data_IF_260430221135
#
_entry.id   IF_260430221135
#
_cell.length_a   1.000
_cell.length_b   1.000
_cell.length_c   1.000
_cell.angle_alpha   90.00
_cell.angle_beta   90.00
_cell.angle_gamma   90.00
#
_symmetry.space_group_name_H-M   'P 1'
#
loop_
_entity.id
_entity.type
_entity.pdbx_description
1 polymer ?
#
# COMPACT_ATOMS: atom_id res chain seq x y z
N UNK A 1 -4.05 -27.43 39.21
CA UNK A 1 -3.75 -25.57 39.41
C UNK A 1 -3.59 -25.37 38.30
N UNK A 2 -4.85 -24.85 37.72
CA UNK A 2 -5.18 -23.71 36.53
C UNK A 2 -4.16 -22.60 36.85
N UNK A 3 -3.62 -22.36 35.90
CA UNK A 3 -2.61 -20.88 35.39
C UNK A 3 -3.67 -20.03 35.24
N UNK A 4 -3.79 -19.00 36.55
CA UNK A 4 -4.21 -17.99 37.11
C UNK A 4 -4.16 -16.67 35.34
N UNK A 5 -5.00 -16.58 35.01
CA UNK A 5 -5.38 -15.60 33.78
C UNK A 5 -4.89 -14.35 33.91
N UNK A 6 -3.86 -13.59 33.79
CA UNK A 6 -3.56 -12.02 34.08
C UNK A 6 -4.61 -11.35 33.23
N UNK A 7 -6.10 -10.99 34.02
CA UNK A 7 -6.87 -10.13 33.67
C UNK A 7 -6.73 -8.80 34.54
N UNK A 8 -6.00 -8.19 34.09
CA UNK A 8 -5.65 -6.85 34.39
C UNK A 8 -5.37 -5.66 33.50
N UNK A 9 -6.84 -5.63 32.63
CA UNK A 9 -7.32 -4.75 32.03
C UNK A 9 -6.66 -3.23 32.75
N UNK A 10 -5.96 -2.26 31.88
CA UNK A 10 -4.95 -0.66 32.27
C UNK A 10 -6.83 -0.30 31.31
N UNK A 11 -7.99 -0.07 31.85
CA UNK A 11 -8.65 0.95 31.81
C UNK A 11 -8.47 2.15 31.59
N UNK A 12 -6.84 2.64 30.88
CA UNK A 12 -6.77 3.82 31.24
C UNK A 12 -7.45 4.87 29.94
N UNK A 13 -8.42 5.88 29.94
CA UNK A 13 -9.02 6.35 29.32
C UNK A 13 -8.26 6.95 28.10
N UNK A 14 -7.97 6.39 26.67
CA UNK A 14 -6.96 6.82 25.52
C UNK A 14 -7.18 8.29 25.23
N UNK A 15 -6.38 9.02 25.62
CA UNK A 15 -6.59 10.18 24.87
C UNK A 15 -7.56 10.47 23.39
N UNK A 16 -8.12 11.82 23.19
CA UNK A 16 -9.00 11.81 21.98
C UNK A 16 -8.11 11.53 21.11
N UNK A 17 -8.87 10.93 20.14
CA UNK A 17 -8.09 9.98 18.96
C UNK A 17 -6.64 9.12 19.11
N UNK A 18 -6.55 8.72 20.30
CA UNK A 18 -5.67 7.43 20.46
C UNK A 18 -6.27 6.33 20.17
N UNK A 19 -5.89 5.46 19.36
CA UNK A 19 -6.25 4.14 19.02
C UNK A 19 -5.22 3.23 19.74
N UNK A 20 -6.06 2.06 20.67
CA UNK A 20 -5.44 1.92 21.64
C UNK A 20 -4.74 0.67 21.07
N UNK A 21 -3.59 -0.07 21.19
CA UNK A 21 -2.85 -1.08 20.17
C UNK A 21 -3.26 -2.48 20.23
N UNK A 22 -4.15 -2.64 21.54
CA UNK A 22 -4.96 -4.35 21.45
C UNK A 22 -6.32 -3.93 20.76
N UNK A 23 -6.98 -2.93 20.49
CA UNK A 23 -7.86 -2.90 20.05
C UNK A 23 -8.46 -3.52 18.60
N UNK A 24 -9.35 -3.86 18.38
CA UNK A 24 -9.87 -4.00 16.80
C UNK A 24 -9.37 -2.85 15.97
N UNK A 25 -8.78 -3.50 14.84
CA UNK A 25 -8.23 -2.25 13.61
C UNK A 25 -9.56 -1.49 13.17
N UNK A 26 -9.66 -0.35 13.22
CA UNK A 26 -10.55 0.26 12.47
C UNK A 26 -11.11 0.30 10.72
N UNK A 27 -9.96 -0.59 10.64
CA UNK A 27 -10.08 -0.98 8.64
C UNK A 27 -11.05 -1.85 8.50
N UNK A 28 -11.26 -2.61 9.90
CA UNK A 28 -12.11 -3.56 9.52
C UNK A 28 -11.63 -5.33 8.79
N UNK A 29 -10.02 -5.38 9.07
CA UNK A 29 -9.36 -6.42 9.11
C UNK A 29 -9.49 -7.33 9.54
N UNK A 30 -10.08 -7.38 10.70
CA UNK A 30 -10.40 -8.50 12.03
C UNK A 30 -9.42 -8.81 12.80
N UNK A 31 -7.87 -8.10 12.39
CA UNK A 31 -6.84 -7.86 13.23
C UNK A 31 -7.17 -6.94 14.40
N UNK A 32 -6.10 -6.83 15.30
CA UNK A 32 -5.75 -6.05 16.02
C UNK A 32 -4.78 -5.05 15.94
N UNK A 33 -5.18 -3.70 16.39
CA UNK A 33 -4.58 -2.64 15.72
C UNK A 33 -3.10 -2.28 15.49
N UNK A 34 -2.41 -3.12 16.25
CA UNK A 34 -0.72 -3.38 16.79
C UNK A 34 -0.50 -4.26 15.38
N UNK A 35 -0.81 -5.41 15.18
CA UNK A 35 -0.70 -5.93 14.18
C UNK A 35 -1.23 -5.55 12.47
N UNK A 36 -1.74 -4.72 12.49
CA UNK A 36 -2.07 -3.71 11.66
C UNK A 36 -1.64 -2.43 11.06
N UNK A 37 -2.92 -1.69 11.26
CA UNK A 37 -2.21 0.38 10.96
C UNK A 37 -1.27 0.53 11.90
N UNK A 38 -1.05 -0.02 12.89
CA UNK A 38 -0.48 0.41 13.73
C UNK A 38 0.95 -0.69 14.20
N UNK A 39 1.53 -1.40 13.57
CA UNK A 39 2.41 -2.13 12.95
C UNK A 39 3.15 -0.90 12.69
N UNK A 40 5.01 -1.62 13.05
CA UNK A 40 6.20 -0.75 12.74
C UNK A 40 6.54 -0.18 11.00
N UNK A 41 5.65 -1.35 10.18
CA UNK A 41 5.98 -1.43 8.41
C UNK A 41 4.56 -0.59 8.13
N UNK A 42 3.74 -0.13 8.79
CA UNK A 42 2.14 0.29 8.46
C UNK A 42 1.34 -0.83 8.26
N UNK A 43 -0.05 -0.54 7.76
CA UNK A 43 -0.63 -2.01 7.86
C UNK A 43 -0.39 -2.37 6.62
N UNK A 44 -0.29 -4.05 6.42
CA UNK A 44 -0.71 -4.44 5.15
C UNK A 44 -1.54 -4.02 4.06
N UNK A 45 -0.84 -4.48 2.32
CA UNK A 45 -1.43 -3.21 1.49
C UNK A 45 -2.81 -4.32 0.98
N UNK A 46 -3.97 -3.99 1.48
CA UNK A 46 -5.47 -4.75 0.90
C UNK A 46 -5.27 -5.42 0.27
N UNK A 47 -5.50 -6.65 -0.13
CA UNK A 47 -6.32 -7.29 -1.23
C UNK A 47 -7.37 -6.73 -1.82
N UNK A 48 -6.72 -6.60 -3.07
CA UNK A 48 -7.97 -5.77 -4.14
C UNK A 48 -7.75 -7.10 -5.43
N UNK A 49 -9.08 -7.28 -5.76
CA UNK A 49 -9.11 -8.55 -6.51
C UNK A 49 -8.92 -8.12 -8.27
N UNK A 50 -9.26 -6.86 -8.42
CA UNK A 50 -9.43 -6.22 -9.62
C UNK A 50 -8.47 -4.33 -9.39
N UNK A 51 -7.24 -4.48 -9.69
CA UNK A 51 -6.22 -3.88 -9.51
C UNK A 51 -6.35 -2.18 -10.39
N UNK A 52 -6.92 -2.82 -12.04
CA UNK A 52 -6.98 -1.60 -12.79
C UNK A 52 -8.46 -1.20 -13.09
N UNK A 53 -8.98 -2.06 -11.97
CA UNK A 53 -10.71 -1.92 -12.91
C UNK A 53 -11.44 -1.04 -12.96
N UNK A 54 -11.59 0.20 -14.15
CA UNK A 54 -12.24 1.49 -14.12
C UNK A 54 -11.09 2.44 -14.91
N UNK A 55 -9.52 1.56 -14.98
CA UNK A 55 -8.67 2.39 -15.50
C UNK A 55 -8.82 2.62 -16.79
N UNK A 56 -8.79 3.82 -17.86
CA UNK A 56 -8.28 4.01 -19.28
C UNK A 56 -7.21 3.07 -19.72
N UNK A 57 -7.29 2.56 -20.60
CA UNK A 57 -6.46 1.36 -21.17
C UNK A 57 -6.55 0.27 -19.81
N UNK A 58 -7.22 -0.06 -19.07
CA UNK A 58 -7.09 -1.33 -18.53
C UNK A 58 -6.13 -2.13 -19.16
N UNK A 59 -6.58 -3.35 -19.86
CA UNK A 59 -6.26 -3.99 -20.88
C UNK A 59 -4.82 -3.67 -20.92
N UNK A 60 -4.54 -2.32 -22.02
CA UNK A 60 -2.85 -2.31 -22.36
C UNK A 60 -2.21 -1.97 -21.26
N UNK A 61 -2.75 -1.47 -19.91
CA UNK A 61 -1.70 -1.67 -18.68
C UNK A 61 -1.60 -2.96 -18.27
N UNK A 62 -2.45 -3.83 -18.68
CA UNK A 62 -2.17 -5.34 -17.85
C UNK A 62 -0.79 -5.94 -18.91
N UNK A 63 -1.51 -5.79 -20.35
CA UNK A 63 -0.74 -6.50 -21.51
C UNK A 63 0.41 -5.79 -21.02
N UNK A 64 1.07 -4.87 -21.04
CA UNK A 64 2.11 -4.05 -20.72
C UNK A 64 2.88 -4.85 -19.61
N UNK A 65 2.01 -5.03 -18.38
CA UNK A 65 2.64 -5.26 -17.32
C UNK A 65 3.14 -6.99 -17.12
N UNK A 66 2.41 -7.74 -17.83
CA UNK A 66 2.04 -9.22 -18.05
C UNK A 66 3.26 -9.64 -19.07
N UNK A 67 3.30 -8.85 -20.49
CA UNK A 67 3.58 -9.57 -21.71
C UNK A 67 5.18 -8.81 -21.92
N UNK A 68 5.25 -7.64 -21.55
CA UNK A 68 6.49 -7.17 -21.59
C UNK A 68 7.69 -6.89 -20.70
N UNK A 69 9.14 -7.46 -20.81
CA UNK A 69 9.64 -7.10 -20.33
C UNK A 69 10.33 -5.72 -19.84
N UNK A 70 10.68 -4.85 -18.63
CA UNK A 70 11.31 -3.70 -18.63
C UNK A 70 9.88 -2.81 -19.18
N UNK A 71 9.40 -2.84 -19.64
CA UNK A 71 8.12 -2.23 -20.36
C UNK A 71 8.40 -0.65 -19.43
N UNK A 72 7.90 0.28 -20.67
CA UNK A 72 7.88 1.76 -19.58
C UNK A 72 6.81 2.61 -20.39
N UNK A 73 6.03 3.08 -19.69
CA UNK A 73 4.49 4.27 -20.65
C UNK A 73 4.66 5.36 -19.89
N UNK A 74 4.44 6.66 -20.75
CA UNK A 74 4.22 7.97 -20.10
C UNK A 74 2.69 7.77 -19.08
N UNK A 75 2.70 8.20 -18.38
CA UNK A 75 1.24 8.68 -17.30
C UNK A 75 0.56 9.85 -17.68
N UNK A 76 -0.53 10.41 -17.85
CA UNK A 76 -1.03 11.62 -17.87
C UNK A 76 -1.68 12.05 -16.88
N UNK A 77 -1.66 12.94 -16.05
CA UNK A 77 -2.26 13.03 -14.89
C UNK A 77 -3.22 13.81 -15.16
N UNK A 78 -4.31 14.03 -14.21
CA UNK A 78 -5.68 14.61 -14.72
C UNK A 78 -5.13 16.06 -13.78
N UNK A 79 -4.99 16.04 -12.41
CA UNK A 79 -4.85 17.49 -12.15
C UNK A 79 -3.51 18.14 -11.99
N UNK A 80 -2.49 17.39 -12.49
CA UNK A 80 -1.01 17.91 -12.51
C UNK A 80 -0.09 17.17 -14.21
N UNK A 81 -0.75 18.17 -15.17
CA UNK A 81 -0.54 17.43 -16.28
C UNK A 81 0.95 18.05 -16.60
N UNK A 82 2.00 19.05 -15.96
CA UNK A 82 3.10 19.38 -15.82
C UNK A 82 4.17 18.14 -15.46
N UNK A 83 3.70 17.94 -14.42
CA UNK A 83 4.16 16.77 -14.03
C UNK A 83 4.51 15.17 -15.00
N UNK A 84 5.72 15.02 -15.07
CA UNK A 84 6.13 14.06 -16.39
C UNK A 84 5.93 12.79 -15.17
N UNK A 85 5.69 11.34 -14.86
CA UNK A 85 5.41 10.42 -14.68
C UNK A 85 5.66 9.61 -15.55
N UNK A 86 6.32 8.22 -15.27
CA UNK A 86 6.42 7.09 -16.41
C UNK A 86 5.89 5.85 -15.25
N UNK A 87 5.32 4.70 -16.29
CA UNK A 87 4.95 3.87 -15.54
C UNK A 87 5.97 2.95 -15.96
N UNK A 88 6.32 2.07 -14.86
CA UNK A 88 7.25 1.23 -15.33
C UNK A 88 6.83 -0.47 -14.67
N UNK A 89 6.89 -1.63 -15.59
CA UNK A 89 6.45 -2.96 -15.41
C UNK A 89 7.27 -3.53 -14.36
N UNK A 90 8.93 -3.18 -14.12
CA UNK A 90 9.38 -3.49 -13.07
C UNK A 90 10.62 -2.06 -12.81
N UNK A 91 11.24 -1.58 -11.37
CA UNK A 91 12.12 -0.67 -11.23
C UNK A 91 12.93 -1.59 -10.39
N UNK A 92 14.26 -1.36 -10.80
CA UNK A 92 15.00 -1.51 -9.59
C UNK A 92 15.09 -1.57 -7.62
N UNK A 93 15.44 -3.09 -7.28
CA UNK A 93 15.06 -3.24 -5.84
C UNK A 93 13.49 -3.91 -5.67
N UNK A 94 13.03 -4.00 -6.94
CA UNK A 94 11.19 -3.99 -6.96
C UNK A 94 10.66 -2.49 -5.72
N UNK A 95 11.18 -1.00 -6.03
CA UNK A 95 10.98 0.22 -5.67
C UNK A 95 9.97 -0.15 -6.01
N UNK A 96 8.66 0.47 -5.18
CA UNK A 96 7.24 1.10 -5.66
C UNK A 96 7.17 2.05 -6.26
N UNK A 97 8.64 3.31 -6.12
CA UNK A 97 8.25 4.30 -7.14
C UNK A 97 9.94 4.84 -6.53
N UNK A 98 10.63 5.76 -7.54
CA UNK A 98 11.61 6.46 -7.40
C UNK A 98 11.45 8.28 -8.77
N UNK A 99 12.50 8.81 -7.58
CA UNK A 99 12.57 10.13 -8.42
C UNK A 99 14.11 9.96 -8.71
N UNK A 100 14.17 10.30 -10.35
CA UNK A 100 15.40 10.52 -10.48
C UNK A 100 16.35 11.95 -10.10
N UNK A 101 17.95 11.90 -10.75
CA UNK A 101 18.28 13.03 -10.05
C UNK A 101 17.48 14.65 -11.17
N UNK A 102 17.35 13.96 -12.29
CA UNK A 102 16.06 14.90 -13.53
C UNK A 102 14.93 15.31 -13.00
N UNK A 103 14.38 15.16 -11.85
CA UNK A 103 13.20 15.35 -11.34
C UNK A 103 12.29 14.40 -12.06
N UNK A 104 12.27 13.38 -12.80
CA UNK A 104 11.25 12.54 -13.46
C UNK A 104 10.79 11.87 -12.23
N UNK A 105 9.87 11.37 -12.25
CA UNK A 105 8.97 10.41 -11.49
C UNK A 105 8.85 9.33 -11.94
N UNK A 106 9.09 7.55 -11.32
CA UNK A 106 8.90 6.47 -12.24
C UNK A 106 8.49 5.52 -11.10
N UNK A 107 6.99 5.27 -11.30
CA UNK A 107 6.34 4.37 -10.99
C UNK A 107 5.98 2.76 -10.82
N UNK A 108 6.60 2.25 -10.28
CA UNK A 108 6.57 0.18 -10.44
C UNK A 108 5.43 -0.52 -10.50
N UNK A 109 5.01 -0.92 -11.47
CA UNK A 109 3.63 -2.20 -11.36
C UNK A 109 4.05 -3.13 -10.57
N UNK A 110 5.23 -3.34 -10.02
CA UNK A 110 5.37 -4.81 -9.63
C UNK A 110 4.96 -4.72 -7.60
N UNK A 111 4.22 -5.47 -7.35
CA UNK A 111 3.93 -6.16 -6.40
C UNK A 111 4.79 -6.81 -5.04
N UNK A 112 5.25 -6.63 -4.20
CA UNK A 112 6.10 -7.47 -3.20
C UNK A 112 5.14 -8.02 -2.17
N UNK A 113 5.15 -9.34 -2.19
CA UNK A 113 3.99 -10.62 -1.46
C UNK A 113 5.35 -10.89 -0.45
#
# INVERSE_FOLDING_TARGET
>A
MAKKSRTKARTAPAAEGEVNPRQPCPCGSGKRYKACHGAAGGAPAPYVSRPFEGMPGECDVIALRELVPAATAPLMLNDHPDREVQLCSLLPMAAPAMVRDSGAIWLGMQVQH
#
